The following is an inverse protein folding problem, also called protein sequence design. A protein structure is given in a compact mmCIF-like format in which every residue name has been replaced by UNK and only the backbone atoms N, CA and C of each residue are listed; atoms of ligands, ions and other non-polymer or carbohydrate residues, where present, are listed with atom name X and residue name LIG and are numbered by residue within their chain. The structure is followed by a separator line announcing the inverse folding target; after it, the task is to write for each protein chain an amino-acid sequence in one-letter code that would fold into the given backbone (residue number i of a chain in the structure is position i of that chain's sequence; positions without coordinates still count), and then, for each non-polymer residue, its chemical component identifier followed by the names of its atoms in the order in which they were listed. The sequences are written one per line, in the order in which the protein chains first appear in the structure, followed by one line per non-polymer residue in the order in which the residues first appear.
data_IF_550180914632
#
_entry.id   IF_550180914632
#
_cell.length_a   1.000
_cell.length_b   1.000
_cell.length_c   1.000
_cell.angle_alpha   90.00
_cell.angle_beta   90.00
_cell.angle_gamma   90.00
#
_symmetry.space_group_name_H-M   'P 1'
#
loop_
_entity.id
_entity.type
_entity.pdbx_description
1 polymer ?
#
# COMPACT_ATOMS: atom_id res chain seq x y z
N UNK A 1 -33.85 10.81 -38.59
CA UNK A 1 -32.77 12.18 -38.61
C UNK A 1 -31.56 10.72 -38.91
N UNK A 2 -30.70 11.28 -39.76
CA UNK A 2 -29.28 10.40 -40.40
C UNK A 2 -28.30 10.89 -39.14
N UNK A 3 -27.64 9.60 -38.79
CA UNK A 3 -26.61 10.19 -37.49
C UNK A 3 -25.55 10.24 -38.28
N UNK A 4 -24.92 11.31 -37.69
CA UNK A 4 -23.68 11.90 -38.24
C UNK A 4 -22.33 11.07 -37.58
N UNK A 5 -21.34 10.49 -39.04
CA UNK A 5 -20.20 10.17 -38.08
C UNK A 5 -19.48 10.38 -37.43
N UNK A 6 -19.30 9.83 -36.19
CA UNK A 6 -18.87 10.17 -34.64
C UNK A 6 -19.80 10.06 -33.74
N UNK A 7 -21.18 10.25 -34.03
CA UNK A 7 -22.43 10.30 -33.22
C UNK A 7 -22.23 8.85 -32.69
N UNK A 8 -22.13 8.60 -31.61
CA UNK A 8 -22.07 7.85 -30.42
C UNK A 8 -22.92 7.38 -30.50
N UNK A 9 -23.66 6.43 -30.59
CA UNK A 9 -24.90 6.48 -30.16
C UNK A 9 -25.10 5.35 -28.84
N UNK A 10 -24.18 6.02 -27.62
CA UNK A 10 -24.60 5.75 -26.54
C UNK A 10 -25.28 5.31 -25.41
N UNK A 11 -26.05 4.15 -25.15
CA UNK A 11 -27.32 4.12 -24.97
C UNK A 11 -27.00 4.28 -23.11
N UNK A 12 -26.59 5.53 -22.89
CA UNK A 12 -26.33 5.61 -21.34
C UNK A 12 -27.95 6.04 -20.71
N UNK A 13 -28.15 5.48 -19.40
CA UNK A 13 -29.42 5.29 -18.57
C UNK A 13 -29.38 7.16 -18.58
N UNK A 14 -31.21 7.54 -18.42
CA UNK A 14 -30.90 9.04 -18.31
C UNK A 14 -31.04 9.86 -17.29
N UNK A 15 -30.96 8.91 -16.24
CA UNK A 15 -30.73 9.60 -14.82
C UNK A 15 -29.47 9.65 -14.65
N UNK A 16 -28.10 9.06 -15.44
CA UNK A 16 -27.05 8.92 -15.08
C UNK A 16 -26.29 10.16 -16.30
N UNK A 17 -26.99 10.29 -17.13
CA UNK A 17 -26.79 11.89 -18.36
C UNK A 17 -26.66 12.94 -17.46
N UNK A 18 -28.05 12.84 -17.01
CA UNK A 18 -28.74 13.76 -16.32
C UNK A 18 -27.85 14.39 -14.84
N UNK A 19 -27.41 13.25 -14.12
CA UNK A 19 -26.86 13.75 -13.35
C UNK A 19 -25.10 14.46 -13.13
N UNK A 20 -24.78 14.00 -14.71
CA UNK A 20 -23.43 13.88 -15.23
C UNK A 20 -23.45 15.52 -15.84
N UNK A 21 -24.35 15.93 -16.18
CA UNK A 21 -24.51 17.19 -16.95
C UNK A 21 -24.82 17.82 -15.81
N UNK A 22 -25.18 18.05 -14.95
CA UNK A 22 -25.17 18.87 -13.35
C UNK A 22 -24.33 18.93 -12.83
N UNK A 23 -23.61 17.73 -12.84
CA UNK A 23 -22.10 18.27 -12.03
C UNK A 23 -21.70 18.54 -13.39
N UNK A 24 -21.04 18.50 -14.08
CA UNK A 24 -20.45 19.15 -15.55
C UNK A 24 -20.99 20.92 -15.05
N UNK A 25 -22.09 21.29 -14.84
CA UNK A 25 -22.36 22.54 -14.86
C UNK A 25 -22.03 23.37 -13.39
N UNK A 26 -21.90 22.22 -12.23
CA UNK A 26 -21.44 23.02 -10.67
C UNK A 26 -20.18 23.17 -11.32
N UNK A 27 -19.27 22.52 -11.83
CA UNK A 27 -17.91 22.47 -12.34
C UNK A 27 -17.37 24.08 -13.31
N UNK A 28 -18.92 24.40 -13.98
CA UNK A 28 -18.10 25.46 -14.79
C UNK A 28 -17.23 24.87 -15.96
N UNK A 29 -17.77 23.59 -16.23
CA UNK A 29 -16.89 22.90 -17.53
C UNK A 29 -18.04 22.23 -18.30
N UNK A 30 -17.58 22.44 -19.70
CA UNK A 30 -18.26 21.69 -21.01
C UNK A 30 -18.35 20.79 -20.43
N UNK A 31 -20.03 19.78 -21.38
CA UNK A 31 -19.73 18.14 -20.77
C UNK A 31 -19.39 17.82 -21.85
N UNK A 32 -19.08 18.50 -23.18
CA UNK A 32 -17.90 17.84 -24.30
C UNK A 32 -16.69 17.48 -24.01
N UNK A 33 -16.21 18.81 -23.27
CA UNK A 33 -14.60 18.27 -22.64
C UNK A 33 -14.27 17.47 -21.92
N UNK A 34 -15.57 17.49 -20.70
CA UNK A 34 -15.25 16.99 -19.62
C UNK A 34 -15.29 15.16 -19.87
N UNK A 35 -15.79 14.75 -21.12
CA UNK A 35 -16.10 13.44 -21.84
C UNK A 35 -15.09 13.13 -22.88
N UNK A 36 -14.47 14.33 -23.33
CA UNK A 36 -13.56 14.16 -24.24
C UNK A 36 -11.50 13.81 -23.25
N UNK A 37 -12.07 14.75 -22.13
CA UNK A 37 -11.16 14.23 -20.88
C UNK A 37 -11.02 12.83 -20.07
N UNK A 38 -11.74 12.77 -19.73
CA UNK A 38 -12.41 11.05 -19.58
C UNK A 38 -12.42 9.74 -20.48
N UNK A 39 -12.32 10.06 -21.55
CA UNK A 39 -12.04 9.49 -22.64
C UNK A 39 -10.27 9.60 -23.03
N UNK A 40 -9.93 10.54 -23.03
CA UNK A 40 -7.96 10.60 -22.99
C UNK A 40 -7.35 9.74 -21.70
N UNK A 41 -8.08 10.33 -20.58
CA UNK A 41 -7.62 9.42 -19.39
C UNK A 41 -7.83 8.00 -19.21
N UNK A 42 -8.94 7.57 -19.94
CA UNK A 42 -9.32 6.28 -19.95
C UNK A 42 -8.32 5.18 -20.89
N UNK A 43 -7.93 6.27 -22.44
CA UNK A 43 -6.64 5.68 -23.49
C UNK A 43 -5.51 5.23 -23.05
N UNK A 44 -4.78 6.98 -21.76
CA UNK A 44 -3.73 6.51 -21.32
C UNK A 44 -3.52 5.94 -20.12
N UNK A 45 -4.88 5.39 -19.60
CA UNK A 45 -5.07 4.43 -18.52
C UNK A 45 -5.29 3.00 -19.39
N UNK A 46 -5.03 2.74 -20.29
CA UNK A 46 -5.36 1.23 -21.02
C UNK A 46 -6.48 0.55 -20.13
N UNK A 47 -7.60 1.85 -20.27
CA UNK A 47 -8.74 1.20 -19.43
C UNK A 47 -8.82 1.29 -17.69
N UNK A 48 -7.69 1.27 -17.24
CA UNK A 48 -7.63 1.15 -15.49
C UNK A 48 -8.21 1.95 -14.60
N UNK A 49 -8.31 3.21 -15.24
CA UNK A 49 -9.61 4.36 -14.52
C UNK A 49 -10.74 3.76 -13.93
N UNK A 50 -11.89 2.53 -15.25
CA UNK A 50 -12.87 2.18 -14.99
C UNK A 50 -12.76 1.18 -13.79
N UNK A 51 -11.14 0.20 -14.33
CA UNK A 51 -11.62 -1.13 -13.15
C UNK A 51 -11.37 -0.97 -12.04
N UNK A 52 -10.80 0.32 -11.10
CA UNK A 52 -10.51 0.31 -9.93
C UNK A 52 -11.59 0.34 -9.00
N UNK A 53 -12.95 0.74 -10.27
CA UNK A 53 -14.68 1.17 -9.34
C UNK A 53 -15.36 -0.42 -9.11
N UNK A 54 -15.07 -1.10 -10.48
CA UNK A 54 -16.03 -2.50 -10.80
C UNK A 54 -15.67 -3.88 -10.42
N UNK A 55 -14.23 -4.07 -9.95
CA UNK A 55 -13.30 -5.50 -10.52
C UNK A 55 -11.90 -5.43 -9.27
N UNK A 56 -12.84 -6.10 -8.51
CA UNK A 56 -11.00 -6.65 -7.43
C UNK A 56 -10.75 -7.63 -8.72
N UNK A 57 -9.52 -7.41 -8.93
CA UNK A 57 -8.93 -8.64 -10.68
C UNK A 57 -8.99 -8.16 -12.10
N UNK A 58 -7.24 -7.48 -12.53
CA UNK A 58 -6.85 -7.81 -13.22
C UNK A 58 -5.62 -6.92 -12.82
N UNK A 59 -4.56 -7.67 -12.85
CA UNK A 59 -3.14 -6.68 -12.52
C UNK A 59 -2.46 -6.84 -13.46
N UNK A 60 -2.63 -5.68 -14.59
CA UNK A 60 -1.45 -5.33 -15.45
C UNK A 60 -0.38 -6.31 -15.50
N UNK A 61 0.36 -6.48 -16.27
CA UNK A 61 1.81 -7.55 -16.22
C UNK A 61 3.10 -6.76 -15.38
N UNK A 62 2.65 -5.64 -15.67
CA UNK A 62 4.19 -4.90 -15.40
C UNK A 62 3.71 -4.43 -13.79
N UNK A 63 2.46 -4.32 -13.17
CA UNK A 63 1.48 -4.34 -11.68
C UNK A 63 2.22 -5.16 -11.24
N UNK A 64 1.95 -6.46 -11.69
CA UNK A 64 2.27 -7.81 -10.77
C UNK A 64 3.41 -8.43 -10.37
N UNK A 65 4.72 -7.29 -11.39
CA UNK A 65 5.90 -7.41 -11.11
C UNK A 65 6.61 -6.85 -10.14
N UNK A 66 5.91 -5.42 -9.60
CA UNK A 66 6.13 -4.73 -8.92
C UNK A 66 5.99 -4.76 -7.76
N UNK A 67 3.98 -5.27 -7.59
CA UNK A 67 3.73 -5.84 -6.56
C UNK A 67 4.45 -7.37 -5.61
N UNK A 68 4.78 -7.53 -6.58
CA UNK A 68 5.95 -9.45 -5.95
C UNK A 68 6.80 -8.68 -5.68
N UNK A 69 7.17 -7.81 -6.19
CA UNK A 69 8.76 -7.24 -5.76
C UNK A 69 8.66 -6.64 -4.32
N UNK A 70 7.71 -5.52 -4.03
CA UNK A 70 7.49 -5.09 -2.84
C UNK A 70 7.08 -5.84 -1.90
N UNK A 71 6.27 -7.33 -1.87
CA UNK A 71 5.90 -8.01 -1.33
C UNK A 71 7.23 -8.67 -0.72
N UNK A 72 8.09 -9.10 -1.70
CA UNK A 72 9.41 -9.85 -1.60
C UNK A 72 10.23 -8.77 -0.77
N UNK A 73 10.03 -7.57 -1.03
CA UNK A 73 11.06 -6.51 -0.30
C UNK A 73 10.09 -6.38 1.27
N UNK A 74 9.23 -6.56 1.51
CA UNK A 74 8.31 -6.73 2.80
C UNK A 74 8.35 -7.92 3.33
N UNK A 75 8.47 -9.13 2.78
CA UNK A 75 8.93 -10.41 3.39
C UNK A 75 10.28 -10.11 3.85
N UNK A 76 11.21 -9.60 3.61
CA UNK A 76 12.56 -9.79 3.65
C UNK A 76 12.79 -8.44 4.99
N UNK A 77 12.28 -7.57 4.88
CA UNK A 77 12.24 -6.80 6.15
C UNK A 77 11.69 -7.61 7.30
N UNK A 78 10.81 -8.43 6.97
CA UNK A 78 9.94 -9.05 8.14
C UNK A 78 11.07 -10.26 8.91
N UNK A 79 11.69 -10.43 7.94
CA UNK A 79 12.51 -11.91 8.51
C UNK A 79 13.87 -11.21 9.13
N UNK A 80 14.31 -10.23 8.42
CA UNK A 80 15.35 -9.25 9.33
C UNK A 80 14.85 -8.50 10.41
N UNK A 81 13.79 -8.33 10.69
CA UNK A 81 12.81 -7.85 11.78
C UNK A 81 13.12 -8.93 13.02
N UNK A 82 12.63 -9.78 12.71
CA UNK A 82 12.26 -11.06 13.41
C UNK A 82 13.50 -11.26 14.08
N UNK A 83 14.62 -11.96 13.40
CA UNK A 83 16.04 -12.25 13.72
C UNK A 83 16.87 -11.16 14.10
N UNK A 84 16.59 -9.84 13.81
CA UNK A 84 17.00 -8.61 14.51
C UNK A 84 16.46 -9.06 16.76
N UNK A 85 15.49 -9.13 16.64
CA UNK A 85 14.53 -9.60 17.54
C UNK A 85 15.04 -10.13 18.61
N UNK A 86 15.37 -11.82 17.70
CA UNK A 86 15.70 -13.21 18.82
C UNK A 86 17.23 -12.84 19.07
N UNK A 87 18.21 -11.95 17.91
CA UNK A 87 19.42 -11.55 18.58
C UNK A 87 19.34 -10.36 19.56
N UNK A 88 18.48 -9.61 20.02
CA UNK A 88 18.41 -9.05 21.04
C UNK A 88 17.86 -9.23 22.50
N UNK A 89 16.97 -10.59 22.26
CA UNK A 89 16.72 -11.26 23.27
C UNK A 89 17.46 -12.44 23.78
N UNK A 90 18.08 -13.08 23.34
CA UNK A 90 19.39 -13.41 23.47
C UNK A 90 20.73 -13.05 23.93
N UNK A 91 20.61 -11.65 23.77
CA UNK A 91 21.91 -11.02 24.11
C UNK A 91 21.18 -10.08 25.70
N UNK A 92 19.89 -9.53 25.68
CA UNK A 92 19.62 -8.96 26.92
C UNK A 92 19.61 -10.70 27.99
N UNK A 93 19.24 -11.73 27.49
CA UNK A 93 19.35 -12.82 28.39
C UNK A 93 20.77 -12.95 29.45
N UNK A 94 21.86 -12.85 28.22
CA UNK A 94 23.22 -13.31 28.57
C UNK A 94 23.82 -11.63 29.57
N UNK A 95 23.73 -10.67 29.27
CA UNK A 95 23.80 -9.48 29.86
C UNK A 95 23.18 -9.89 31.53
N UNK A 96 21.83 -10.13 31.75
CA UNK A 96 20.90 -10.28 32.87
C UNK A 96 21.99 -11.22 33.64
N UNK A 97 22.35 -12.19 33.11
CA UNK A 97 22.98 -13.44 33.62
C UNK A 97 24.78 -12.92 34.03
N UNK A 98 24.92 -12.13 33.22
CA UNK A 98 26.32 -10.85 33.29
C UNK A 98 26.02 -10.75 34.76
N UNK A 99 25.43 -9.42 34.76
CA UNK A 99 24.64 -8.32 35.59
C UNK A 99 24.45 -9.53 37.44
N UNK A 100 23.62 -10.19 37.17
CA UNK A 100 23.64 -11.01 38.31
C UNK A 100 24.92 -11.69 39.42
N UNK A 101 25.69 -12.77 38.03
CA UNK A 101 27.24 -12.38 38.45
C UNK A 101 28.42 -11.33 38.85
N UNK A 102 27.79 -10.41 38.53
CA UNK A 102 28.60 -9.08 39.06
C UNK A 102 28.07 -8.54 40.37
N UNK A 103 26.86 -9.04 40.39
CA UNK A 103 26.08 -8.31 41.61
C UNK A 103 26.42 -9.38 42.69
N UNK A 104 26.41 -10.35 42.67
CA UNK A 104 27.01 -11.68 43.64
C UNK A 104 28.38 -11.34 44.45
N UNK A 105 29.46 -11.37 43.00
CA UNK A 105 31.06 -11.04 43.70
C UNK A 105 31.01 -9.55 44.46
N UNK A 106 30.04 -8.63 43.95
CA UNK A 106 30.42 -7.16 44.73
C UNK A 106 29.83 -7.58 46.22
N UNK A 107 28.56 -8.19 46.12
CA UNK A 107 27.86 -8.33 47.53
C UNK A 107 28.84 -9.52 48.16
N UNK A 108 29.89 -10.49 47.89
CA UNK A 108 30.28 -10.78 48.26
C UNK A 108 31.66 -9.92 49.01
N UNK A 109 32.27 -9.47 47.93
CA UNK A 109 33.61 -8.29 48.64
C UNK A 109 32.64 -7.46 49.86
N UNK A 110 31.97 -6.86 49.26
CA UNK A 110 31.12 -6.42 50.70
C UNK A 110 31.07 -6.64 51.93
N UNK A 111 30.62 -8.09 52.08
CA UNK A 111 30.51 -8.51 53.30
C UNK A 111 31.40 -8.82 54.12
N UNK A 112 32.92 -8.68 53.43
CA UNK A 112 33.89 -8.89 53.84
C UNK A 112 34.27 -10.64 54.31
N UNK A 113 33.47 -11.60 53.42
CA UNK A 113 33.90 -12.91 53.74
C UNK A 113 35.43 -13.01 52.54
N UNK A 114 36.18 -14.07 53.31
CA UNK A 114 37.42 -14.89 52.38
C UNK A 114 37.02 -15.76 51.60
N UNK A 115 36.46 -16.16 50.20
CA UNK A 115 36.15 -17.11 49.60
C UNK A 115 37.04 -18.51 50.15
N UNK A 116 36.16 -19.37 50.31
CA UNK A 116 36.85 -21.07 51.15
C UNK A 116 37.52 -21.17 49.58
#
# INVERSE_FOLDING_TARGET
MPQRPGAFAAQFAPETLKRFKDLCRQQDKAYSKVLERLALLYVETDGGILSAVGSGGVPSKGVQKRQVQVESLQNKLLEDLLKRVEILEKKETKTLYELDRVHKELAFFKSGLQAP
#
